data_IF_125499057047
#
_entry.id   IF_125499057047
#
_cell.length_a   1.000
_cell.length_b   1.000
_cell.length_c   1.000
_cell.angle_alpha   90.00
_cell.angle_beta   90.00
_cell.angle_gamma   90.00
#
_symmetry.space_group_name_H-M   'P 1'
#
loop_
_entity.id
_entity.type
_entity.pdbx_description
1 polymer ?
#
# COMPACT_ATOMS: atom_id res chain seq x y z
N UNK A 1 1.11 -2.78 42.63
CA UNK A 1 1.18 -1.98 41.35
C UNK A 1 2.53 -0.53 42.33
N UNK A 2 1.66 -0.10 43.75
CA UNK A 2 2.82 1.29 43.70
C UNK A 2 4.03 0.64 44.61
N UNK A 3 3.91 -0.52 45.43
CA UNK A 3 4.99 -1.05 46.08
C UNK A 3 5.72 -1.10 45.08
N UNK A 4 5.19 -2.65 43.82
CA UNK A 4 6.28 -2.77 42.91
C UNK A 4 7.17 -1.85 42.20
N UNK A 5 6.36 -0.96 42.05
CA UNK A 5 6.77 0.30 41.39
C UNK A 5 8.25 1.43 42.20
N UNK A 6 7.65 1.29 43.32
CA UNK A 6 8.61 1.97 44.60
C UNK A 6 9.64 1.54 44.73
N UNK A 7 9.94 -0.09 44.19
CA UNK A 7 10.74 -1.28 44.64
C UNK A 7 12.13 -1.38 43.80
N UNK A 8 11.43 -1.10 42.54
CA UNK A 8 11.82 -1.15 41.26
C UNK A 8 12.58 0.26 40.87
N UNK A 9 12.11 1.44 41.35
CA UNK A 9 12.91 2.72 40.98
C UNK A 9 13.99 2.78 42.37
N UNK A 10 13.80 2.11 43.50
CA UNK A 10 14.68 2.23 44.50
C UNK A 10 15.83 1.23 43.69
N UNK A 11 16.06 0.02 43.19
CA UNK A 11 16.82 -0.96 42.43
C UNK A 11 17.14 0.18 41.44
N UNK A 12 16.90 0.71 40.90
CA UNK A 12 17.45 1.01 39.73
C UNK A 12 18.12 2.76 40.24
N UNK A 13 17.69 3.63 41.32
CA UNK A 13 18.39 4.52 41.59
C UNK A 13 19.94 3.68 42.25
N UNK A 14 19.81 2.37 43.41
CA UNK A 14 20.66 2.45 43.76
C UNK A 14 22.11 1.31 42.48
N UNK A 15 21.35 1.19 41.47
CA UNK A 15 22.25 0.40 40.81
C UNK A 15 23.00 2.29 39.80
N UNK A 16 22.55 3.27 39.50
CA UNK A 16 22.81 4.20 39.04
C UNK A 16 22.60 4.34 37.55
N UNK A 17 21.09 3.87 37.42
CA UNK A 17 20.72 3.53 35.93
C UNK A 17 19.99 5.30 35.67
N UNK A 18 20.78 5.42 34.47
CA UNK A 18 19.94 6.38 33.22
C UNK A 18 18.67 6.80 33.96
N UNK A 19 18.27 8.26 34.32
CA UNK A 19 17.23 8.67 34.87
C UNK A 19 15.78 8.51 33.60
N UNK A 20 15.74 8.18 32.35
CA UNK A 20 15.47 8.13 30.85
C UNK A 20 14.80 6.54 31.36
N UNK A 21 15.08 5.47 32.22
CA UNK A 21 14.79 4.49 32.73
C UNK A 21 13.66 4.64 33.68
N UNK A 22 14.24 5.18 34.81
CA UNK A 22 12.86 5.79 36.01
C UNK A 22 11.94 6.22 34.90
N UNK A 23 11.86 7.35 33.93
CA UNK A 23 10.95 8.14 33.50
C UNK A 23 10.33 7.31 32.81
N UNK A 24 11.29 6.11 31.90
CA UNK A 24 10.19 5.09 31.36
C UNK A 24 9.40 4.06 32.50
N UNK A 25 9.89 4.04 33.77
CA UNK A 25 8.67 3.48 35.03
C UNK A 25 7.58 4.11 35.23
N UNK A 26 7.63 5.04 35.24
CA UNK A 26 6.75 6.43 35.80
C UNK A 26 5.47 6.46 34.25
N UNK A 27 6.33 6.65 33.25
CA UNK A 27 4.96 6.21 31.89
C UNK A 27 4.44 4.91 32.40
N UNK A 28 5.36 3.71 32.58
CA UNK A 28 4.16 2.91 32.27
C UNK A 28 3.24 2.32 33.76
N UNK A 29 3.27 3.13 34.73
CA UNK A 29 3.07 3.21 35.83
C UNK A 29 1.44 4.39 35.24
N UNK A 30 1.79 5.59 34.92
CA UNK A 30 0.80 6.34 34.31
C UNK A 30 -0.16 5.88 33.65
N UNK A 31 0.68 4.94 32.10
CA UNK A 31 -0.50 5.05 30.82
C UNK A 31 -0.89 3.43 31.09
N UNK A 32 -0.13 2.40 32.37
CA UNK A 32 -0.98 1.48 31.84
C UNK A 32 -1.36 0.63 33.44
N UNK A 33 -0.97 0.79 34.39
CA UNK A 33 -0.66 -0.08 35.37
C UNK A 33 -1.95 1.09 35.78
N UNK A 34 -2.05 2.51 36.06
CA UNK A 34 -3.23 3.08 36.48
C UNK A 34 -4.33 2.93 35.98
N UNK A 35 -4.48 3.51 34.63
CA UNK A 35 -5.08 3.16 33.83
C UNK A 35 -5.76 2.29 33.79
N UNK A 36 -5.27 0.84 33.96
CA UNK A 36 -5.95 -0.69 34.00
C UNK A 36 -6.74 -0.80 35.55
N UNK A 37 -6.48 0.01 36.32
CA UNK A 37 -7.37 0.34 37.50
C UNK A 37 -8.33 1.14 37.30
N UNK A 38 -8.57 2.33 36.19
CA UNK A 38 -9.82 2.99 36.27
C UNK A 38 -9.19 4.67 36.57
N UNK A 39 -7.34 4.74 36.63
CA UNK A 39 -6.99 6.13 37.10
C UNK A 39 -6.85 6.73 36.33
N UNK A 40 -7.06 7.81 35.93
CA UNK A 40 -6.11 8.77 34.63
C UNK A 40 -5.91 9.80 35.47
N UNK A 41 -4.10 9.97 35.44
CA UNK A 41 -3.54 11.45 35.50
C UNK A 41 -3.06 12.32 34.47
N UNK A 42 -4.01 14.00 34.88
CA UNK A 42 -3.69 14.59 33.97
C UNK A 42 -2.74 15.66 34.59
N UNK A 43 -2.05 16.26 34.17
CA UNK A 43 -1.43 17.56 34.82
C UNK A 43 -1.56 18.60 34.75
N UNK A 44 -1.72 19.59 36.14
CA UNK A 44 -1.78 20.57 36.51
C UNK A 44 -0.82 21.75 36.06
N UNK A 45 -1.08 23.23 36.06
CA UNK A 45 -0.52 23.86 35.76
C UNK A 45 0.81 24.19 37.09
N UNK A 46 0.16 23.96 38.11
CA UNK A 46 0.25 24.08 39.40
C UNK A 46 1.89 22.93 40.09
N UNK A 47 1.85 22.09 39.08
CA UNK A 47 2.75 20.98 39.21
C UNK A 47 1.99 19.62 39.59
N UNK A 48 0.65 19.58 40.31
CA UNK A 48 -0.23 18.66 40.75
C UNK A 48 -0.32 17.76 39.79
N UNK A 49 -0.97 16.43 40.23
CA UNK A 49 -1.90 15.79 39.04
C UNK A 49 -3.42 15.90 39.37
N UNK A 50 -4.45 15.55 38.62
CA UNK A 50 -5.54 15.23 38.45
C UNK A 50 -5.72 14.47 38.34
N UNK A 51 -6.44 13.64 39.39
CA UNK A 51 -6.54 12.15 39.14
C UNK A 51 -8.65 12.33 38.67
N UNK A 52 -8.74 11.35 37.66
CA UNK A 52 -9.62 11.17 37.03
C UNK A 52 -10.02 9.82 37.00
N UNK A 53 -11.57 9.65 37.81
CA UNK A 53 -11.68 7.92 37.76
C UNK A 53 -12.34 7.76 36.59
N UNK A 54 -12.04 6.99 35.60
CA UNK A 54 -12.78 6.37 34.55
C UNK A 54 -12.90 4.88 35.00
N UNK A 55 -14.30 4.49 34.58
CA UNK A 55 -14.50 2.89 34.55
C UNK A 55 -13.38 2.56 33.83
N UNK A 56 -13.17 0.92 34.34
CA UNK A 56 -11.18 0.48 33.82
C UNK A 56 -12.18 -0.57 32.25
N UNK A 57 -13.32 -0.43 32.71
CA UNK A 57 -13.95 -0.92 30.91
C UNK A 57 -14.43 -0.05 29.94
N UNK A 58 -14.35 1.11 30.08
CA UNK A 58 -14.50 2.16 29.55
C UNK A 58 -13.24 2.48 28.77
N UNK A 59 -12.13 2.56 29.60
CA UNK A 59 -10.47 2.53 28.90
C UNK A 59 -10.23 1.54 28.37
N UNK A 60 -10.22 -0.01 28.43
CA UNK A 60 -10.55 -0.87 28.27
C UNK A 60 -10.97 -0.94 26.37
N UNK A 61 -12.51 -0.76 26.07
CA UNK A 61 -13.30 -0.53 25.06
C UNK A 61 -12.22 0.62 24.22
N UNK A 62 -11.84 1.69 24.73
CA UNK A 62 -11.30 2.61 23.99
C UNK A 62 -9.80 2.42 23.30
N UNK A 63 -8.97 1.52 24.48
CA UNK A 63 -8.22 0.78 23.42
C UNK A 63 -8.26 -0.29 22.57
N UNK A 64 -8.91 -0.99 22.98
CA UNK A 64 -9.01 -2.32 21.68
C UNK A 64 -10.06 -1.34 20.35
N UNK A 65 -10.93 -0.83 20.73
CA UNK A 65 -11.41 0.57 19.35
C UNK A 65 -9.64 1.15 18.58
N UNK A 66 -9.13 1.50 19.27
CA UNK A 66 -8.33 1.82 18.72
C UNK A 66 -6.76 0.78 18.03
N UNK A 67 -6.89 -0.20 18.72
CA UNK A 67 -5.67 -1.67 17.77
C UNK A 67 -6.82 -2.15 16.55
N UNK A 68 -7.93 -2.33 17.02
CA UNK A 68 -8.91 -2.74 16.10
C UNK A 68 -8.80 -1.91 14.47
N UNK A 69 -9.32 -0.42 14.48
CA UNK A 69 -9.14 1.09 13.82
C UNK A 69 -7.34 1.23 13.09
N UNK A 70 -6.54 0.68 14.13
CA UNK A 70 -5.12 0.53 13.11
C UNK A 70 -4.78 -0.70 12.59
N UNK A 71 -5.28 -1.91 13.23
CA UNK A 71 -5.10 -3.05 12.28
C UNK A 71 -5.93 -3.22 11.14
N UNK A 72 -7.39 -2.69 11.44
CA UNK A 72 -8.04 -2.56 9.68
C UNK A 72 -7.34 -1.42 8.65
N UNK A 73 -7.10 -0.46 9.30
CA UNK A 73 -6.13 0.45 8.10
C UNK A 73 -4.77 -0.36 7.58
N UNK A 74 -4.18 -1.06 8.38
CA UNK A 74 -3.21 -1.87 8.27
C UNK A 74 -3.44 -2.86 6.91
N UNK A 75 -4.42 -3.49 7.10
CA UNK A 75 -4.85 -4.46 6.35
C UNK A 75 -5.42 -3.78 5.09
N UNK A 76 -6.09 -2.61 5.27
CA UNK A 76 -6.57 -2.13 3.86
C UNK A 76 -5.44 -1.58 3.13
N UNK A 77 -4.35 -1.21 3.57
CA UNK A 77 -3.48 -0.78 3.32
C UNK A 77 -2.85 -1.46 2.00
N UNK A 78 -2.95 -2.85 3.30
CA UNK A 78 -1.47 -4.24 2.19
C UNK A 78 -2.94 -4.39 1.51
N UNK A 79 -3.76 -4.66 1.53
CA UNK A 79 -5.33 -4.89 0.45
C UNK A 79 -4.44 -4.02 -0.81
N UNK A 80 -4.88 -2.79 -0.18
CA UNK A 80 -4.81 -1.61 -1.38
C UNK A 80 -3.42 -1.83 -2.05
N UNK A 81 -2.19 -1.57 -1.33
CA UNK A 81 -0.56 -2.34 -2.41
C UNK A 81 -1.00 -3.49 -2.77
N UNK A 82 -1.51 -4.82 -2.64
CA UNK A 82 -1.53 -6.16 -3.16
C UNK A 82 -2.18 -5.81 -4.41
N UNK A 83 -3.68 -4.69 -4.39
CA UNK A 83 -4.23 -4.74 -5.74
C UNK A 83 -3.65 -3.66 -6.54
N UNK A 84 -2.80 -2.75 -6.71
CA UNK A 84 -2.10 -1.51 -6.78
C UNK A 84 -0.64 -2.63 -7.99
N UNK A 85 0.09 -3.57 -7.27
CA UNK A 85 1.00 -4.44 -7.26
C UNK A 85 0.18 -5.38 -8.80
N UNK A 86 -0.75 -5.77 -8.69
CA UNK A 86 -1.73 -7.28 -9.10
C UNK A 86 -1.79 -6.00 -10.76
N UNK A 87 -2.33 -4.90 -10.21
CA UNK A 87 -2.79 -4.25 -11.75
C UNK A 87 -1.46 -3.75 -12.37
N UNK A 88 -0.53 -3.29 -11.73
CA UNK A 88 0.64 -3.16 -12.32
C UNK A 88 1.41 -4.31 -12.95
N UNK A 89 1.41 -5.69 -12.35
CA UNK A 89 1.93 -6.46 -13.47
C UNK A 89 0.91 -7.00 -14.52
N UNK A 90 -0.62 -6.72 -14.67
CA UNK A 90 -0.89 -7.24 -15.55
C UNK A 90 -1.51 -6.11 -16.19
N UNK A 91 -0.73 -4.59 -16.03
CA UNK A 91 -0.25 -3.72 -16.78
C UNK A 91 1.35 -3.74 -18.13
N UNK A 92 1.71 -4.79 -17.01
CA UNK A 92 3.19 -4.86 -17.45
C UNK A 92 3.12 -5.66 -18.86
N UNK A 93 2.20 -6.93 -18.36
CA UNK A 93 2.35 -8.02 -19.23
C UNK A 93 1.52 -8.08 -20.14
N UNK A 94 0.49 -6.75 -20.43
CA UNK A 94 -0.27 -6.69 -21.87
C UNK A 94 0.67 -5.62 -22.14
N UNK A 95 1.35 -4.81 -21.53
CA UNK A 95 2.33 -3.82 -22.50
C UNK A 95 3.59 -4.40 -22.91
N UNK A 96 3.99 -5.87 -22.83
CA UNK A 96 5.12 -6.40 -23.08
C UNK A 96 5.12 -6.45 -24.61
N UNK A 97 3.84 -6.72 -25.20
CA UNK A 97 3.79 -6.66 -26.83
C UNK A 97 3.99 -5.22 -27.69
N UNK A 98 4.46 -5.67 -28.18
CA UNK A 98 4.89 -4.19 -29.61
C UNK A 98 3.43 -4.15 -30.00
N UNK A 99 3.05 -2.88 -30.53
CA UNK A 99 2.30 -2.32 -30.66
C UNK A 99 2.16 -2.95 -32.70
N UNK A 100 3.52 -2.92 -33.03
CA UNK A 100 4.13 -3.41 -34.75
C UNK A 100 3.29 -4.68 -34.29
N UNK A 101 3.43 -5.11 -33.40
CA UNK A 101 3.38 -7.21 -33.75
C UNK A 101 2.13 -7.46 -33.09
N UNK A 102 1.32 -6.67 -32.36
CA UNK A 102 0.12 -7.25 -31.71
C UNK A 102 -0.99 -7.83 -32.09
N UNK A 103 -0.96 -7.13 -33.73
CA UNK A 103 -1.87 -7.69 -34.45
C UNK A 103 -1.77 -9.57 -35.16
N UNK A 104 -0.18 -9.17 -35.35
CA UNK A 104 0.19 -10.60 -35.98
C UNK A 104 0.57 -11.99 -35.28
N UNK A 105 0.44 -11.35 -34.20
CA UNK A 105 0.73 -12.26 -32.54
C UNK A 105 -0.38 -12.87 -31.51
N UNK A 106 -1.46 -11.79 -32.38
CA UNK A 106 -2.80 -11.97 -31.60
C UNK A 106 -3.37 -13.31 -32.21
N UNK A 107 -4.29 -13.95 -31.14
CA UNK A 107 -5.17 -15.29 -31.97
C UNK A 107 -5.73 -14.93 -32.84
N UNK A 108 -6.07 -14.02 -33.07
CA UNK A 108 -7.16 -13.38 -34.41
C UNK A 108 -6.13 -13.40 -35.42
N UNK A 109 -4.96 -13.05 -35.75
CA UNK A 109 -3.67 -12.93 -36.82
C UNK A 109 -4.30 -14.07 -37.90
N UNK A 110 -4.91 -14.70 -37.69
CA UNK A 110 -5.46 -15.86 -39.00
C UNK A 110 -6.68 -15.00 -39.61
N UNK A 111 -7.45 -14.41 -38.83
CA UNK A 111 -8.70 -13.62 -39.74
C UNK A 111 -8.08 -12.23 -40.56
N UNK A 112 -6.69 -12.11 -40.45
CA UNK A 112 -6.28 -11.28 -41.27
C UNK A 112 -5.17 -11.73 -42.58
N UNK A 113 -5.89 -11.04 -44.01
CA UNK A 113 -4.84 -11.68 -45.02
C UNK A 113 -3.20 -10.37 -45.12
N UNK A 114 -3.49 -9.67 -44.84
CA UNK A 114 -2.66 -8.56 -44.87
C UNK A 114 -2.23 -7.27 -44.21
N UNK A 115 -1.31 -6.75 -43.96
CA UNK A 115 -0.80 -6.35 -42.70
C UNK A 115 -0.12 -5.10 -43.61
N UNK A 116 0.11 -3.87 -43.14
CA UNK A 116 0.64 -2.45 -43.29
C UNK A 116 2.20 -2.95 -42.69
N UNK A 117 3.07 -2.35 -43.64
CA UNK A 117 4.71 -2.46 -42.95
C UNK A 117 4.93 -1.34 -42.11
N UNK A 118 4.48 -0.37 -42.11
CA UNK A 118 5.03 0.97 -40.99
C UNK A 118 3.92 0.49 -39.79
N UNK A 119 2.96 -0.01 -39.55
CA UNK A 119 2.11 0.42 -38.14
C UNK A 119 1.55 -0.93 -37.92
N UNK A 120 1.73 -2.03 -38.71
CA UNK A 120 1.57 -3.19 -38.41
C UNK A 120 -0.05 -3.54 -38.49
N UNK A 121 -0.73 -2.65 -38.62
CA UNK A 121 -2.24 -2.83 -38.61
C UNK A 121 -2.81 -3.42 -39.94
N UNK A 122 -3.89 -4.65 -39.66
CA UNK A 122 -4.59 -5.52 -40.84
C UNK A 122 -4.88 -4.41 -41.84
N UNK A 123 -4.90 -4.63 -42.91
CA UNK A 123 -5.29 -4.23 -44.46
C UNK A 123 -6.41 -5.01 -45.21
N UNK A 124 -6.34 -5.86 -45.09
CA UNK A 124 -7.40 -7.13 -45.44
C UNK A 124 -7.39 -8.23 -44.84
N UNK A 125 -8.94 -8.53 -44.62
CA UNK A 125 -9.46 -9.71 -43.99
C UNK A 125 -8.61 -11.38 -44.57
N UNK A 126 -9.00 -12.49 -44.14
CA UNK A 126 -8.82 -13.69 -44.62
C UNK A 126 -8.79 -14.05 -46.30
N UNK A 127 -10.08 -13.45 -46.47
CA UNK A 127 -10.37 -13.65 -47.96
C UNK A 127 -9.52 -12.78 -48.94
N UNK A 128 -9.20 -11.72 -48.60
CA UNK A 128 -7.96 -11.02 -49.29
C UNK A 128 -8.98 -9.47 -49.52
N UNK A 129 -9.75 -9.43 -48.85
CA UNK A 129 -10.82 -8.08 -49.07
C UNK A 129 -10.63 -6.55 -48.38
N UNK A 130 -10.91 -5.96 -48.79
CA UNK A 130 -10.66 -4.72 -47.75
C UNK A 130 -11.33 -4.54 -46.47
N UNK A 131 -10.70 -4.65 -45.48
CA UNK A 131 -11.54 -4.14 -44.24
C UNK A 131 -12.42 -2.88 -44.51
N UNK A 132 -13.84 -2.71 -44.06
CA UNK A 132 -14.40 -1.95 -43.64
C UNK A 132 -13.83 -0.44 -42.94
N UNK A 133 -14.24 0.70 -43.25
CA UNK A 133 -13.26 1.96 -42.53
C UNK A 133 -14.04 1.91 -40.99
N UNK A 134 -14.86 1.24 -40.73
CA UNK A 134 -15.80 0.97 -39.33
C UNK A 134 -14.39 0.22 -38.53
N UNK A 135 -13.82 -1.02 -39.27
CA UNK A 135 -13.26 -1.80 -38.18
C UNK A 135 -11.71 -1.31 -38.25
N UNK A 136 -11.30 -0.65 -39.96
CA UNK A 136 -10.17 -0.06 -39.48
C UNK A 136 -10.00 1.12 -38.48
N UNK A 137 -10.96 1.49 -38.22
CA UNK A 137 -10.84 2.85 -37.38
C UNK A 137 -10.87 2.59 -35.58
N UNK A 138 -11.02 0.91 -35.59
CA UNK A 138 -11.63 0.36 -34.50
C UNK A 138 -9.94 -0.41 -34.13
N UNK A 139 -9.22 -0.91 -35.33
CA UNK A 139 -8.17 -1.38 -35.40
C UNK A 139 -6.96 -0.42 -34.71
N UNK A 140 -6.80 1.07 -35.44
CA UNK A 140 -6.06 2.09 -35.18
C UNK A 140 -6.37 2.72 -33.69
N UNK A 141 -8.04 2.55 -33.04
CA UNK A 141 -7.68 2.63 -31.79
C UNK A 141 -6.56 1.84 -30.56
N UNK A 142 -7.14 0.29 -31.41
CA UNK A 142 -6.59 -0.29 -30.40
C UNK A 142 -5.32 -0.34 -30.59
N UNK A 143 -4.54 0.16 -31.16
CA UNK A 143 -3.19 0.41 -31.66
C UNK A 143 -2.49 1.02 -31.19
N UNK A 144 -3.18 2.29 -31.10
CA UNK A 144 -2.66 4.09 -30.01
C UNK A 144 -2.79 3.12 -28.70
N UNK A 145 -3.80 2.71 -28.30
CA UNK A 145 -3.64 2.39 -27.24
C UNK A 145 -2.75 0.99 -26.19
N UNK A 146 -2.64 0.14 -27.49
CA UNK A 146 -1.38 -0.44 -27.27
C UNK A 146 0.12 -0.07 -27.37
N UNK A 147 -0.08 0.94 -28.17
CA UNK A 147 1.32 1.84 -28.48
C UNK A 147 1.67 2.70 -27.19
N UNK A 148 0.67 3.08 -26.19
CA UNK A 148 0.28 3.94 -25.82
C UNK A 148 1.21 2.62 -24.43
N UNK A 149 0.12 1.93 -24.01
CA UNK A 149 0.74 0.92 -22.84
C UNK A 149 1.92 0.03 -23.20
N UNK A 150 2.78 0.35 -24.14
CA UNK A 150 4.27 -0.48 -24.63
C UNK A 150 5.36 0.94 -23.97
N UNK A 151 5.31 2.05 -24.51
CA UNK A 151 5.67 3.12 -23.71
C UNK A 151 6.01 3.29 -22.78
N UNK A 152 4.99 2.69 -22.12
CA UNK A 152 4.37 3.07 -20.65
C UNK A 152 5.45 1.75 -20.12
N UNK A 153 6.09 0.78 -21.08
CA UNK A 153 6.48 -0.58 -20.09
C UNK A 153 7.43 -0.32 -20.79
N UNK A 154 8.38 0.06 -21.63
CA UNK A 154 9.22 0.48 -21.88
C UNK A 154 10.05 1.58 -20.84
N UNK A 155 9.23 2.80 -20.52
CA UNK A 155 9.55 3.64 -19.70
C UNK A 155 9.96 2.55 -18.15
N UNK A 156 8.79 1.76 -17.72
CA UNK A 156 8.92 1.55 -16.31
C UNK A 156 9.93 0.41 -16.47
N UNK A 157 10.44 -0.61 -17.29
CA UNK A 157 11.55 -1.74 -17.08
C UNK A 157 12.61 -0.55 -17.54
N UNK A 158 12.88 0.51 -18.39
CA UNK A 158 14.35 1.09 -18.15
C UNK A 158 14.70 1.67 -17.08
N UNK A 159 13.32 2.33 -15.93
CA UNK A 159 13.88 2.70 -14.68
C UNK A 159 14.17 1.87 -13.64
N UNK A 160 13.69 0.27 -13.59
CA UNK A 160 13.81 -0.56 -12.95
C UNK A 160 15.22 -1.03 -13.46
N UNK A 161 15.78 -1.29 -14.44
CA UNK A 161 16.94 -1.62 -14.74
C UNK A 161 17.87 -0.09 -14.19
N UNK A 162 17.47 0.90 -14.21
CA UNK A 162 18.38 2.09 -13.84
C UNK A 162 18.55 2.44 -12.17
N UNK A 163 17.51 1.33 -11.32
CA UNK A 163 16.85 2.00 -9.96
C UNK A 163 18.17 0.22 -9.30
N UNK A 164 18.74 -0.70 -10.26
CA UNK A 164 19.04 -2.47 -9.64
C UNK A 164 21.00 -1.95 -10.43
N UNK A 165 21.29 -0.92 -10.38
CA UNK A 165 22.70 -0.54 -10.41
C UNK A 165 23.07 0.53 -9.94
#
# INVERSE_FOLDING_TARGET
>A
VLSSFRDTVRSYAREGRPAKDILALSDKLRDEDLERLGVSLDDREDGTALIKFIPAEELAAQRQAKVQAANEKAARKEEAARAKEAARLAKLEKGKASHLDMFRQSPNAAEYGSFEDATGIPLTDKEGQELPKSRKKKLTKEWEAQKKLHEEYLAETAKASSSSA
#
